data_IF_576403243216
#
_entry.id   IF_576403243216
#
_cell.length_a   1.000
_cell.length_b   1.000
_cell.length_c   1.000
_cell.angle_alpha   90.00
_cell.angle_beta   90.00
_cell.angle_gamma   90.00
#
_symmetry.space_group_name_H-M   'P 1'
#
loop_
_entity.id
_entity.type
_entity.pdbx_description
1 polymer ?
#
# COMPACT_ATOMS: atom_id res chain seq x y z
N UNK A 1 -2.56 -20.93 8.37
CA UNK A 1 -1.99 -19.67 7.88
C UNK A 1 -1.86 -18.95 9.23
N UNK A 2 -0.37 -19.05 9.44
CA UNK A 2 -0.43 -18.13 11.07
C UNK A 2 -0.89 -16.82 10.60
N UNK A 3 -1.63 -16.57 11.44
CA UNK A 3 -1.99 -14.94 11.82
C UNK A 3 -0.54 -14.16 12.55
N UNK A 4 -0.46 -13.25 11.54
CA UNK A 4 0.62 -12.31 12.21
C UNK A 4 -0.09 -11.57 13.48
N UNK A 5 0.38 -12.01 14.60
CA UNK A 5 -0.16 -10.98 15.23
C UNK A 5 0.80 -9.97 15.31
N UNK A 6 -0.22 -8.52 15.08
CA UNK A 6 0.96 -7.57 15.52
C UNK A 6 1.08 -7.51 16.73
N UNK A 7 2.65 -7.09 17.27
CA UNK A 7 3.16 -7.28 18.35
C UNK A 7 3.39 -5.63 18.98
N UNK A 8 2.35 -5.09 19.85
CA UNK A 8 2.32 -3.87 20.21
C UNK A 8 0.73 -3.14 20.34
N UNK A 9 0.70 -2.72 21.81
CA UNK A 9 -0.23 -2.35 22.26
C UNK A 9 -1.11 -3.36 22.55
N UNK A 10 -1.21 -3.43 24.04
CA UNK A 10 -2.12 -4.93 24.46
C UNK A 10 -3.41 -5.69 23.34
N UNK A 11 -2.71 -6.78 23.16
CA UNK A 11 -4.07 -7.30 22.77
C UNK A 11 -5.23 -6.99 23.16
N UNK A 12 -5.83 -6.53 24.46
CA UNK A 12 -7.29 -6.79 24.93
C UNK A 12 -8.17 -5.62 24.47
N UNK A 13 -7.41 -4.80 23.28
CA UNK A 13 -8.39 -3.91 22.84
C UNK A 13 -8.46 -3.47 21.22
N UNK A 14 -7.80 -4.69 20.61
CA UNK A 14 -7.96 -5.44 19.33
C UNK A 14 -8.90 -6.24 18.66
N UNK A 15 -9.42 -6.05 17.80
CA UNK A 15 -10.28 -6.69 17.37
C UNK A 15 -10.51 -7.12 15.68
N UNK A 16 -10.44 -8.05 15.41
CA UNK A 16 -10.31 -8.70 14.34
C UNK A 16 -11.09 -8.96 13.55
N UNK A 17 -11.41 -9.10 12.01
CA UNK A 17 -12.31 -8.89 11.06
C UNK A 17 -11.21 -9.80 9.72
N UNK A 18 -11.81 -10.50 9.41
CA UNK A 18 -11.84 -11.05 7.97
C UNK A 18 -12.57 -9.77 6.97
N UNK A 19 -11.84 -9.97 5.73
CA UNK A 19 -12.17 -9.06 4.53
C UNK A 19 -11.53 -8.97 3.51
N UNK A 20 -11.73 -8.76 2.21
CA UNK A 20 -11.02 -9.00 1.12
C UNK A 20 -10.91 -7.03 0.17
N UNK A 21 -9.91 -6.83 -0.12
CA UNK A 21 -10.66 -5.23 -1.16
C UNK A 21 -10.99 -5.91 -2.48
N UNK A 22 -11.13 -6.91 -2.66
CA UNK A 22 -11.94 -7.75 -4.20
C UNK A 22 -13.34 -7.96 -3.70
N UNK A 23 -14.03 -7.93 -2.50
CA UNK A 23 -14.84 -8.36 -2.37
C UNK A 23 -15.48 -6.85 -1.57
N UNK A 24 -15.99 -6.18 -2.16
CA UNK A 24 -17.26 -5.73 -1.90
C UNK A 24 -18.26 -5.32 -0.66
N UNK A 25 -19.00 -6.34 -0.68
CA UNK A 25 -19.62 -7.17 0.80
C UNK A 25 -18.92 -7.29 1.84
N UNK A 26 -17.85 -7.36 1.93
CA UNK A 26 -16.70 -8.09 3.09
C UNK A 26 -16.81 -6.82 3.50
N UNK A 27 -16.05 -5.78 2.59
CA UNK A 27 -15.94 -4.16 3.25
C UNK A 27 -16.95 -3.71 3.93
N UNK A 28 -17.84 -3.58 3.19
CA UNK A 28 -18.90 -2.83 3.89
C UNK A 28 -19.43 -3.65 4.64
N UNK A 29 -19.42 -4.85 5.12
CA UNK A 29 -20.37 -5.26 6.44
C UNK A 29 -19.03 -4.98 7.50
N UNK A 30 -17.48 -4.98 7.68
CA UNK A 30 -16.73 -4.71 8.46
C UNK A 30 -16.96 -3.07 8.84
N UNK A 31 -17.21 -2.15 7.71
CA UNK A 31 -17.25 -0.84 8.05
C UNK A 31 -18.73 -0.82 8.63
N UNK A 32 -19.83 -1.58 8.65
CA UNK A 32 -20.70 -1.22 9.07
C UNK A 32 -20.80 -1.86 10.56
N UNK A 33 -19.67 -2.85 10.97
CA UNK A 33 -20.03 -3.44 12.64
C UNK A 33 -19.30 -2.59 13.23
N UNK A 34 -18.13 -2.12 12.58
CA UNK A 34 -16.88 -1.17 13.32
C UNK A 34 -17.51 0.11 13.41
N UNK A 35 -17.64 0.52 12.59
CA UNK A 35 -18.84 2.42 12.37
C UNK A 35 -17.23 3.10 12.70
N UNK A 36 -15.88 3.03 12.37
CA UNK A 36 -14.58 3.72 12.59
C UNK A 36 -14.98 5.53 12.35
N UNK A 37 -14.13 5.73 13.26
CA UNK A 37 -13.44 7.28 13.14
C UNK A 37 -12.39 7.19 12.47
N UNK A 38 -11.60 6.59 11.79
CA UNK A 38 -10.08 6.74 10.67
C UNK A 38 -10.25 4.90 10.41
N UNK A 39 -9.87 5.35 9.04
CA UNK A 39 -9.50 4.18 8.44
C UNK A 39 -7.55 4.57 7.97
N UNK A 40 -7.14 3.28 7.83
CA UNK A 40 -6.02 3.59 7.24
C UNK A 40 -5.58 2.26 6.01
N UNK A 41 -5.66 2.72 4.87
CA UNK A 41 -5.77 1.70 3.92
C UNK A 41 -4.13 1.74 4.10
N UNK A 42 -3.64 0.31 4.19
CA UNK A 42 -2.64 -0.24 3.81
C UNK A 42 -2.26 -1.12 2.76
N UNK A 43 -3.63 -2.04 3.07
CA UNK A 43 -3.73 -2.97 2.18
C UNK A 43 -3.63 -2.98 0.54
N UNK A 44 -2.63 -3.76 0.00
CA UNK A 44 -2.45 -3.65 -1.86
C UNK A 44 -1.19 -4.78 -1.80
N UNK A 45 -1.75 -5.52 -2.97
CA UNK A 45 -0.82 -6.25 -4.14
C UNK A 45 0.47 -5.45 -4.12
N UNK A 46 1.41 -5.31 -3.26
CA UNK A 46 2.44 -4.30 -3.18
C UNK A 46 3.59 -4.64 -4.00
N UNK A 47 3.86 -5.68 -5.00
CA UNK A 47 5.16 -6.84 -5.57
C UNK A 47 4.92 -6.32 -6.69
N UNK A 48 5.64 -5.05 -7.39
CA UNK A 48 5.72 -4.83 -8.43
C UNK A 48 5.69 -5.54 -9.85
N UNK A 49 6.86 -6.62 -9.61
CA UNK A 49 6.34 -8.02 -10.30
C UNK A 49 5.28 -8.36 -10.90
N UNK A 50 4.63 -8.98 -9.46
CA UNK A 50 3.63 -9.41 -9.40
C UNK A 50 2.68 -8.76 -10.18
N UNK A 51 2.76 -7.65 -10.34
CA UNK A 51 1.68 -6.71 -11.39
C UNK A 51 2.22 -7.19 -12.50
N UNK A 52 3.26 -7.20 -13.49
CA UNK A 52 2.93 -7.57 -14.98
C UNK A 52 2.28 -9.19 -14.95
N UNK A 53 2.45 -10.35 -14.18
CA UNK A 53 2.49 -11.40 -13.96
C UNK A 53 0.48 -11.81 -14.03
N UNK A 54 -0.14 -10.87 -13.12
CA UNK A 54 -1.45 -10.65 -12.95
C UNK A 54 -2.36 -9.36 -12.48
N UNK A 55 -2.08 -8.53 -14.07
CA UNK A 55 -2.34 -6.95 -14.03
C UNK A 55 -3.59 -7.06 -13.38
N UNK A 56 -4.93 -8.11 -13.71
CA UNK A 56 -6.33 -7.30 -13.61
C UNK A 56 -6.70 -7.84 -11.65
N UNK A 57 -5.62 -8.71 -11.33
CA UNK A 57 -5.71 -9.00 -10.00
C UNK A 57 -5.33 -7.99 -9.28
N UNK A 58 -4.39 -7.40 -10.13
CA UNK A 58 -3.66 -6.20 -8.70
C UNK A 58 -4.61 -4.71 -9.00
N UNK A 59 -5.08 -4.06 -10.16
CA UNK A 59 -6.09 -3.39 -10.64
C UNK A 59 -7.11 -4.23 -9.84
N UNK A 60 -7.78 -4.74 -9.86
CA UNK A 60 -8.92 -5.03 -8.66
C UNK A 60 -8.91 -4.84 -7.30
N UNK A 61 -7.77 -4.97 -6.65
CA UNK A 61 -7.05 -4.91 -5.09
C UNK A 61 -6.59 -3.68 -4.51
N UNK A 62 -5.90 -3.13 -5.56
CA UNK A 62 -4.99 -1.65 -5.88
C UNK A 62 -6.09 -0.65 -5.94
N UNK A 63 -6.23 -0.29 -6.91
CA UNK A 63 -7.71 0.27 -7.55
C UNK A 63 -9.20 0.40 -7.45
N UNK A 64 -9.54 -0.63 -7.63
CA UNK A 64 -11.18 -0.60 -7.56
C UNK A 64 -11.54 -1.39 -6.00
N UNK A 65 -10.42 -1.63 -5.05
CA UNK A 65 -10.24 -1.88 -3.67
C UNK A 65 -10.40 -0.86 -2.54
N UNK A 66 -9.95 0.60 -3.12
CA UNK A 66 -9.86 2.10 -2.65
C UNK A 66 -11.46 2.10 -2.80
N UNK A 67 -11.56 2.12 -4.16
CA UNK A 67 -12.75 2.84 -4.09
C UNK A 67 -14.51 1.96 -3.16
N UNK A 68 -13.95 0.63 -3.09
CA UNK A 68 -14.73 -0.16 -2.47
C UNK A 68 -15.02 0.14 -0.77
N UNK A 69 -13.74 0.78 -0.47
CA UNK A 69 -13.70 1.29 0.72
C UNK A 69 -14.16 2.84 0.97
N UNK A 70 -14.21 3.58 0.13
CA UNK A 70 -14.69 4.90 -0.12
C UNK A 70 -16.34 4.98 -0.41
N UNK A 71 -16.56 3.81 -1.30
CA UNK A 71 -18.27 3.51 -1.07
C UNK A 71 -18.68 2.97 -0.14
N UNK A 72 -17.99 2.10 0.56
CA UNK A 72 -18.02 1.54 2.10
C UNK A 72 -18.71 2.54 3.37
N UNK A 73 -17.92 3.24 3.11
CA UNK A 73 -18.09 4.48 4.40
C UNK A 73 -19.20 5.43 3.84
N UNK A 74 -19.32 5.79 2.79
CA UNK A 74 -20.41 6.64 2.21
C UNK A 74 -22.04 6.01 2.03
N UNK A 75 -22.20 4.66 2.09
CA UNK A 75 -22.85 3.40 2.32
C UNK A 75 -23.31 3.31 3.47
N UNK A 76 -22.55 3.63 4.20
CA UNK A 76 -22.82 3.76 6.11
C UNK A 76 -23.05 4.78 6.97
N UNK A 77 -23.11 6.34 6.24
CA UNK A 77 -23.51 7.22 6.36
C UNK A 77 -22.67 8.19 7.38
N UNK A 78 -21.03 7.55 6.88
CA UNK A 78 -20.23 7.95 8.25
C UNK A 78 -19.27 9.10 7.44
N UNK A 79 -19.29 9.74 6.44
CA UNK A 79 -18.85 11.15 5.36
C UNK A 79 -18.61 12.47 6.38
N UNK A 80 -19.02 12.08 7.23
CA UNK A 80 -18.84 13.39 8.40
C UNK A 80 -18.18 12.79 9.37
N UNK A 81 -18.26 11.80 9.91
CA UNK A 81 -17.22 11.16 10.89
C UNK A 81 -16.10 10.77 10.29
N UNK A 82 -15.94 9.65 9.48
CA UNK A 82 -14.54 8.77 9.30
C UNK A 82 -13.74 9.67 8.49
N UNK A 83 -12.60 9.02 8.94
CA UNK A 83 -11.34 10.47 8.39
C UNK A 83 -10.58 9.09 7.84
N UNK A 84 -10.41 9.14 6.61
CA UNK A 84 -9.32 8.06 5.67
C UNK A 84 -8.18 8.22 4.86
N UNK A 85 -7.14 7.30 5.15
CA UNK A 85 -5.91 7.94 4.78
C UNK A 85 -5.47 6.52 4.24
N UNK A 86 -5.15 6.85 2.56
CA UNK A 86 -4.82 5.78 1.48
C UNK A 86 -3.36 5.83 1.28
N UNK A 87 -2.78 4.74 2.08
CA UNK A 87 -1.29 4.18 1.86
C UNK A 87 -0.69 4.62 -0.28
N UNK A 88 -0.63 5.55 -0.43
CA UNK A 88 -0.30 5.37 -2.23
C UNK A 88 1.23 5.20 -2.17
N UNK A 89 1.99 5.88 -3.21
CA UNK A 89 3.38 5.48 -3.53
C UNK A 89 4.22 6.29 -4.29
N UNK A 90 5.43 6.32 -4.22
CA UNK A 90 6.10 7.17 -5.33
C UNK A 90 6.54 6.45 -6.63
N UNK A 91 5.64 5.11 -6.53
CA UNK A 91 6.16 4.55 -8.04
C UNK A 91 5.02 5.30 -9.16
N UNK A 92 4.05 6.36 -8.55
CA UNK A 92 3.44 7.30 -9.34
C UNK A 92 4.13 8.17 -10.35
N UNK A 93 5.20 8.45 -9.94
CA UNK A 93 5.90 9.43 -10.84
C UNK A 93 6.96 8.52 -11.53
N UNK A 94 6.98 7.22 -11.01
CA UNK A 94 7.38 6.14 -12.66
C UNK A 94 8.89 7.02 -13.17
N UNK A 95 8.48 6.96 -14.04
CA UNK A 95 9.68 7.82 -14.92
C UNK A 95 9.80 9.67 -14.85
N UNK A 96 10.23 9.52 -14.09
CA UNK A 96 10.49 11.00 -13.58
C UNK A 96 10.79 11.81 -14.27
N UNK A 97 9.80 13.05 -14.27
CA UNK A 97 10.57 14.21 -15.13
C UNK A 97 11.29 15.21 -14.14
N UNK A 98 11.13 15.22 -13.29
CA UNK A 98 12.08 15.77 -12.27
C UNK A 98 13.03 15.49 -11.02
N UNK A 99 14.21 15.99 -10.46
CA UNK A 99 14.46 15.99 -8.98
C UNK A 99 14.41 16.57 -8.34
N UNK A 100 14.59 16.66 -7.08
CA UNK A 100 13.66 15.98 -6.60
C UNK A 100 11.95 16.26 -6.48
N UNK A 101 11.56 15.38 -6.35
CA UNK A 101 10.02 15.25 -6.44
C UNK A 101 9.23 16.03 -5.54
N UNK A 102 8.28 16.45 -5.99
CA UNK A 102 7.46 16.80 -4.86
C UNK A 102 5.93 16.95 -5.33
N UNK A 103 5.09 17.42 -4.76
CA UNK A 103 3.07 16.91 -4.74
C UNK A 103 3.00 17.60 -5.68
N UNK A 104 3.87 18.57 -6.85
CA UNK A 104 3.12 19.14 -8.22
C UNK A 104 3.72 18.39 -9.45
N UNK A 105 4.70 17.15 -9.36
CA UNK A 105 5.74 16.34 -10.14
C UNK A 105 4.51 15.80 -10.54
N UNK A 106 4.56 16.04 -12.52
CA UNK A 106 3.76 14.71 -13.01
C UNK A 106 3.80 13.22 -12.61
N UNK A 107 2.50 12.70 -12.70
CA UNK A 107 2.37 11.07 -12.46
C UNK A 107 3.29 10.68 -13.83
N UNK A 108 3.79 9.80 -14.13
CA UNK A 108 4.29 8.63 -15.18
C UNK A 108 4.17 7.30 -14.87
N UNK A 109 2.82 6.75 -14.12
CA UNK A 109 3.43 5.06 -13.51
C UNK A 109 3.81 4.36 -14.89
N UNK A 110 4.72 3.54 -14.49
CA UNK A 110 5.38 2.55 -15.51
C UNK A 110 5.61 1.04 -15.09
N UNK A 111 4.34 0.68 -14.67
CA UNK A 111 4.37 -0.36 -14.04
C UNK A 111 2.60 -0.55 -14.38
N UNK A 112 1.80 -1.84 -13.80
CA UNK A 112 0.72 -2.29 -13.73
C UNK A 112 0.04 -1.91 -12.63
N UNK A 113 1.01 -2.25 -11.16
CA UNK A 113 0.77 -1.57 -10.02
C UNK A 113 0.67 -0.03 -9.76
N UNK A 114 1.60 0.82 -10.58
CA UNK A 114 1.65 1.85 -10.38
C UNK A 114 0.17 2.68 -11.07
N UNK A 115 -0.04 1.94 -12.18
CA UNK A 115 -1.24 2.59 -12.63
C UNK A 115 -1.98 2.17 -11.59
N UNK A 116 -2.19 1.26 -11.61
CA UNK A 116 -3.86 0.82 -10.53
C UNK A 116 -3.84 2.13 -9.09
N UNK A 117 -2.54 2.25 -8.38
CA UNK A 117 -2.49 3.08 -7.16
C UNK A 117 -2.50 4.48 -7.64
N UNK A 118 -2.35 4.39 -9.13
CA UNK A 118 -2.76 5.79 -9.44
C UNK A 118 -3.93 6.18 -9.68
N UNK A 119 -5.08 5.16 -10.07
CA UNK A 119 -6.57 5.37 -9.55
C UNK A 119 -6.70 5.45 -8.69
N UNK A 120 -6.33 4.70 -7.44
CA UNK A 120 -6.30 4.84 -6.02
C UNK A 120 -6.51 6.47 -5.46
N UNK A 121 -5.26 7.11 -5.88
CA UNK A 121 -4.95 8.29 -5.55
C UNK A 121 -6.14 9.56 -6.20
N UNK A 122 -6.15 9.06 -7.41
CA UNK A 122 -7.20 10.32 -7.89
C UNK A 122 -8.80 9.62 -7.86
N UNK A 123 -9.28 8.36 -6.98
CA UNK A 123 -10.51 8.66 -6.59
C UNK A 123 -10.70 8.77 -5.09
N UNK A 124 -9.49 9.11 -4.55
CA UNK A 124 -9.30 9.25 -3.34
C UNK A 124 -9.97 11.25 -3.43
N UNK A 125 -8.93 11.64 -4.33
CA UNK A 125 -9.02 12.99 -4.52
C UNK A 125 -10.55 13.52 -5.15
N UNK A 126 -10.98 12.33 -6.02
CA UNK A 126 -12.39 13.16 -6.14
C UNK A 126 -13.65 13.27 -5.20
N UNK A 127 -13.28 11.71 -4.86
CA UNK A 127 -14.35 11.74 -3.06
C UNK A 127 -14.26 12.62 -2.22
N UNK A 128 -12.66 13.37 -2.14
CA UNK A 128 -13.25 14.48 -1.16
C UNK A 128 -13.64 16.24 -1.59
N UNK A 129 -13.59 15.86 -3.23
CA UNK A 129 -13.83 17.25 -3.74
C UNK A 129 -15.20 17.32 -4.00
N UNK A 130 -15.73 16.34 -4.84
CA UNK A 130 -17.59 15.76 -5.01
C UNK A 130 -18.05 15.57 -3.97
N UNK A 131 -17.77 14.98 -2.66
CA UNK A 131 -18.48 14.47 -1.50
C UNK A 131 -18.17 15.45 -0.01
N UNK A 132 -17.26 15.99 -0.28
CA UNK A 132 -16.91 16.40 0.84
C UNK A 132 -16.28 15.27 2.34
N UNK A 133 -15.80 14.19 1.26
CA UNK A 133 -15.19 13.29 2.34
C UNK A 133 -13.86 13.40 3.10
N UNK A 134 -13.03 13.92 3.92
CA UNK A 134 -11.90 13.78 4.84
C UNK A 134 -11.07 12.39 4.36
N UNK A 135 -10.37 12.57 3.18
CA UNK A 135 -9.76 11.45 2.80
C UNK A 135 -8.56 12.00 2.13
N UNK A 136 -7.06 11.36 2.50
CA UNK A 136 -6.42 11.89 1.74
C UNK A 136 -5.12 10.55 1.53
N UNK A 137 -4.50 10.74 0.14
CA UNK A 137 -3.40 9.66 -0.16
C UNK A 137 -1.62 10.51 0.72
N UNK A 138 -1.08 9.43 0.98
CA UNK A 138 0.16 9.78 1.37
C UNK A 138 0.95 9.07 -0.07
N UNK A 139 1.94 9.71 -0.49
CA UNK A 139 2.83 9.23 -1.54
C UNK A 139 4.17 8.74 -0.52
N UNK A 140 4.00 7.35 -0.57
CA UNK A 140 5.25 6.72 -0.03
C UNK A 140 6.27 6.65 -0.69
N UNK A 141 7.56 6.71 0.04
CA UNK A 141 8.24 6.08 -0.54
C UNK A 141 9.14 4.79 0.05
N UNK A 142 10.37 4.31 -0.55
CA UNK A 142 10.87 2.84 0.06
C UNK A 142 10.69 3.21 1.70
N UNK A 143 9.75 2.50 2.55
CA UNK A 143 10.00 2.12 4.03
C UNK A 143 10.99 1.18 4.25
N UNK A 144 11.61 1.14 5.23
CA UNK A 144 12.81 -0.32 5.27
C UNK A 144 12.78 -0.26 6.83
N UNK A 145 12.61 -1.64 7.43
CA UNK A 145 13.31 -2.30 8.50
C UNK A 145 13.59 -3.47 8.52
N UNK A 146 14.03 -4.12 10.20
CA UNK A 146 14.07 -5.41 9.98
C UNK A 146 12.71 -6.04 9.96
N UNK A 147 11.67 -6.01 10.00
CA UNK A 147 10.48 -6.59 9.86
C UNK A 147 10.48 -6.46 8.13
N UNK A 148 11.20 -6.14 7.42
CA UNK A 148 11.01 -5.93 6.20
C UNK A 148 10.55 -7.59 5.25
N UNK A 149 9.51 -7.36 4.43
CA UNK A 149 9.80 -8.72 3.82
C UNK A 149 10.71 -9.11 3.48
N UNK A 150 10.86 -10.64 3.21
CA UNK A 150 12.26 -11.07 2.75
C UNK A 150 12.70 -11.06 0.67
N UNK A 151 11.67 -10.80 0.50
CA UNK A 151 11.39 -10.36 -1.36
C UNK A 151 12.13 -8.93 -1.40
N UNK A 152 12.05 -8.16 -0.78
CA UNK A 152 12.06 -7.00 -0.59
C UNK A 152 13.73 -6.70 -1.08
N UNK A 153 13.95 -5.90 -1.63
CA UNK A 153 15.56 -5.42 -1.65
C UNK A 153 16.81 -5.32 -0.53
N UNK A 154 16.47 -4.61 0.70
CA UNK A 154 17.30 -4.12 1.05
C UNK A 154 17.03 -5.52 2.13
N UNK A 155 16.27 -6.37 2.51
CA UNK A 155 16.01 -7.74 3.41
C UNK A 155 16.73 -8.75 2.82
N UNK A 156 16.05 -8.62 1.46
CA UNK A 156 17.06 -9.74 0.59
C UNK A 156 18.51 -9.28 0.70
N UNK A 157 18.68 -7.94 0.60
CA UNK A 157 20.35 -8.14 0.85
C UNK A 157 21.24 -8.43 2.13
N UNK A 158 20.10 -8.05 3.17
CA UNK A 158 20.64 -8.42 4.84
C UNK A 158 20.50 -9.87 4.95
N UNK A 159 19.72 -10.26 4.59
CA UNK A 159 19.87 -11.79 4.94
C UNK A 159 20.99 -12.55 3.82
N UNK A 160 21.12 -12.39 2.65
CA UNK A 160 22.31 -13.10 1.77
C UNK A 160 23.37 -12.54 2.69
N UNK A 161 24.12 -11.10 2.59
CA UNK A 161 25.21 -10.96 3.68
C UNK A 161 25.38 -11.76 4.80
N UNK A 162 24.88 -11.89 5.69
CA UNK A 162 24.35 -12.61 6.69
C UNK A 162 24.89 -14.27 6.49
N UNK A 163 24.16 -14.44 5.43
CA UNK A 163 24.19 -16.52 5.27
C UNK A 163 25.89 -16.62 4.71
N UNK A 164 26.00 -15.31 3.50
CA UNK A 164 27.36 -15.66 2.88
C UNK A 164 28.69 -15.20 3.84
N UNK A 165 28.11 -14.65 4.73
CA UNK A 165 29.45 -14.60 6.50
C UNK A 165 29.29 -15.86 7.20
N UNK A 166 27.98 -16.28 6.92
CA UNK A 166 27.97 -17.83 7.85
C UNK A 166 28.48 -19.28 6.51
N UNK A 167 29.41 -19.10 5.59
CA UNK A 167 29.31 -19.60 4.79
C UNK A 167 28.01 -20.65 4.12
N UNK A 168 26.74 -19.88 4.05
CA UNK A 168 25.61 -21.08 3.85
C UNK A 168 25.27 -20.07 2.49
N UNK A 169 25.82 -19.42 1.90
CA UNK A 169 25.37 -19.06 0.30
C UNK A 169 26.70 -18.26 -0.17
N UNK A 170 27.18 -18.38 -1.09
CA UNK A 170 28.00 -18.04 -2.06
C UNK A 170 27.95 -16.61 -2.48
N UNK A 171 26.91 -16.33 -3.18
CA UNK A 171 26.41 -15.06 -3.73
C UNK A 171 24.71 -14.64 -3.80
N UNK A 172 25.43 -13.34 -3.80
CA UNK A 172 23.64 -12.71 -3.79
C UNK A 172 23.49 -12.21 -5.36
N UNK A 173 21.91 -12.70 -6.34
CA UNK A 173 22.23 -12.37 -7.45
C UNK A 173 21.19 -11.03 -7.52
N UNK A 174 21.15 -9.69 -8.07
CA UNK A 174 20.01 -8.25 -7.64
C UNK A 174 20.31 -7.78 -9.11
N UNK A 175 19.16 -7.14 -9.88
CA UNK A 175 18.88 -6.77 -11.07
C UNK A 175 19.94 -5.08 -11.20
N UNK A 176 19.08 -4.02 -11.69
CA UNK A 176 20.14 -2.86 -11.48
C UNK A 176 20.30 -2.65 -10.19
N UNK A 177 22.02 -2.50 -10.63
CA UNK A 177 22.41 -2.34 -9.10
C UNK A 177 22.57 -0.29 -9.46
N UNK A 178 21.96 0.63 -10.30
CA UNK A 178 22.56 1.84 -10.68
C UNK A 178 21.19 2.70 -10.23
N UNK A 179 20.27 1.82 -9.66
CA UNK A 179 18.66 2.21 -9.64
C UNK A 179 19.10 3.18 -8.17
N UNK A 180 18.51 4.27 -8.18
CA UNK A 180 18.12 5.63 -7.10
C UNK A 180 17.37 5.12 -6.10
N UNK A 181 17.38 5.31 -5.04
CA UNK A 181 15.89 5.02 -4.11
C UNK A 181 15.86 6.27 -3.24
N UNK A 182 14.90 6.66 -2.55
CA UNK A 182 14.81 7.43 -1.23
C UNK A 182 14.77 6.38 -0.45
N UNK A 183 14.95 5.83 0.93
CA UNK A 183 15.07 5.26 1.60
C UNK A 183 14.57 5.88 3.08
N UNK A 184 13.43 5.56 3.44
CA UNK A 184 13.34 5.95 5.34
C UNK A 184 12.93 4.78 5.80
N UNK A 185 13.20 5.04 7.35
CA UNK A 185 13.01 4.10 8.44
C UNK A 185 11.44 3.93 8.60
N UNK A 186 11.23 2.60 9.16
CA UNK A 186 9.77 2.38 9.41
C UNK A 186 9.17 1.54 10.68
#
# INVERSE_FOLDING_TARGET
RDLVRSRGLGDVYKRQHYADLGDSMSILQVVKIVQPDEIYNLAAQSHVQVSFDSPEFTANVDATGVLRILEAVRHCDLIDKCRIYQASTSELYGKVEEVPQNENTPFHPYSPYAVAKQYGFWIVKEYREAYNMFCCSGILFNHESERRGETFVTRKITLAAARIAQGKQEKLYLGNLSSLRDWGYA
#
